data_IF_290137228272
#
_entry.id   IF_290137228272
#
_cell.length_a   1.000
_cell.length_b   1.000
_cell.length_c   1.000
_cell.angle_alpha   90.00
_cell.angle_beta   90.00
_cell.angle_gamma   90.00
#
_symmetry.space_group_name_H-M   'P 1'
#
loop_
_entity.id
_entity.type
_entity.pdbx_description
1 polymer ?
#
# COMPACT_ATOMS: atom_id res chain seq x y z
N UNK A 1 -16.49 -32.99 -10.72
CA UNK A 1 -14.64 -32.93 -10.44
C UNK A 1 -13.88 -32.53 -10.88
N UNK A 2 -13.58 -32.67 -12.16
CA UNK A 2 -12.31 -31.85 -12.88
C UNK A 2 -12.59 -29.94 -12.69
N UNK A 3 -14.10 -29.30 -12.06
CA UNK A 3 -13.92 -28.30 -12.41
C UNK A 3 -13.75 -27.23 -10.59
N UNK A 4 -14.50 -28.63 -9.63
CA UNK A 4 -13.95 -28.23 -8.39
C UNK A 4 -12.67 -28.08 -7.50
N UNK A 5 -11.72 -29.37 -8.53
CA UNK A 5 -10.40 -29.19 -8.91
C UNK A 5 -9.49 -27.65 -9.02
N UNK A 6 -9.82 -27.34 -10.40
CA UNK A 6 -9.79 -26.10 -10.76
C UNK A 6 -10.48 -24.98 -9.72
N UNK A 7 -11.73 -24.69 -9.69
CA UNK A 7 -11.61 -23.16 -8.54
C UNK A 7 -10.92 -23.80 -7.66
N UNK A 8 -11.18 -25.06 -6.80
CA UNK A 8 -10.25 -24.60 -5.65
C UNK A 8 -8.55 -24.32 -5.59
N UNK A 9 -7.95 -24.53 -6.97
CA UNK A 9 -6.58 -24.75 -7.08
C UNK A 9 -6.31 -22.78 -7.54
N UNK A 10 -7.42 -22.37 -8.10
CA UNK A 10 -7.37 -20.71 -8.64
C UNK A 10 -7.76 -20.33 -6.92
N UNK A 11 -8.52 -20.36 -6.35
CA UNK A 11 -8.60 -20.16 -4.79
C UNK A 11 -7.65 -20.24 -3.74
N UNK A 12 -6.98 -21.07 -4.03
CA UNK A 12 -5.67 -21.39 -3.31
C UNK A 12 -4.39 -20.40 -3.40
N UNK A 13 -4.51 -20.37 -5.00
CA UNK A 13 -3.08 -19.20 -5.34
C UNK A 13 -3.33 -18.06 -4.99
N UNK A 14 -4.97 -17.49 -5.06
CA UNK A 14 -5.76 -16.04 -4.41
C UNK A 14 -5.33 -15.71 -3.25
N UNK A 15 -5.71 -17.38 -2.33
CA UNK A 15 -5.58 -16.80 -0.94
C UNK A 15 -4.05 -16.78 -0.22
N UNK A 16 -2.94 -17.57 -1.51
CA UNK A 16 -1.61 -17.44 -0.95
C UNK A 16 -1.13 -15.92 -1.16
N UNK A 17 -1.67 -15.27 -2.36
CA UNK A 17 -1.07 -13.87 -2.22
C UNK A 17 -1.62 -13.13 -1.16
N UNK A 18 -3.01 -13.32 -0.83
CA UNK A 18 -3.51 -12.43 -0.05
C UNK A 18 -2.17 -12.78 1.28
N UNK A 19 -2.23 -13.87 1.84
CA UNK A 19 -1.70 -14.09 2.99
C UNK A 19 0.07 -13.41 2.76
N UNK A 20 0.62 -13.11 1.40
CA UNK A 20 1.59 -12.93 0.90
C UNK A 20 1.65 -11.38 1.55
N UNK A 21 0.58 -10.80 0.82
CA UNK A 21 0.20 -8.82 1.09
C UNK A 21 0.11 -9.16 2.82
N UNK A 22 -0.81 -9.49 3.36
CA UNK A 22 -1.16 -9.31 4.91
C UNK A 22 0.34 -9.60 5.55
N UNK A 23 1.31 -10.27 5.17
CA UNK A 23 2.67 -10.79 6.05
C UNK A 23 3.37 -9.71 5.86
N UNK A 24 3.67 -9.14 4.42
CA UNK A 24 4.21 -7.96 4.12
C UNK A 24 3.63 -6.42 5.05
N UNK A 25 1.84 -6.30 5.22
CA UNK A 25 2.02 -5.49 6.09
C UNK A 25 2.19 -5.79 7.52
N UNK A 26 2.12 -6.86 7.95
CA UNK A 26 2.65 -7.10 9.34
C UNK A 26 3.90 -6.86 9.86
N UNK A 27 4.90 -7.37 8.93
CA UNK A 27 6.54 -7.21 8.57
C UNK A 27 6.72 -5.70 9.23
N UNK A 28 5.80 -4.75 8.59
CA UNK A 28 6.34 -3.12 7.99
C UNK A 28 5.34 -2.49 9.48
N UNK A 29 4.62 -2.83 9.99
CA UNK A 29 4.15 -2.27 11.30
C UNK A 29 4.48 -1.31 11.88
N UNK A 30 6.49 -1.25 11.95
CA UNK A 30 7.00 -0.75 12.68
C UNK A 30 7.27 0.48 11.56
N UNK A 31 7.34 0.46 10.20
CA UNK A 31 7.91 1.14 9.45
C UNK A 31 7.73 2.49 9.13
N UNK A 32 8.25 3.51 9.80
CA UNK A 32 7.76 4.96 9.42
C UNK A 32 7.28 5.53 7.87
N UNK A 33 6.31 5.77 7.87
CA UNK A 33 5.85 6.83 6.88
C UNK A 33 5.23 4.93 5.74
N UNK A 34 5.33 3.69 6.46
CA UNK A 34 4.58 2.53 5.37
C UNK A 34 3.08 2.84 5.31
N UNK A 35 2.97 2.32 3.83
CA UNK A 35 1.37 2.54 3.65
C UNK A 35 0.67 0.62 3.49
N UNK A 36 -0.12 0.93 3.79
CA UNK A 36 -0.40 -1.31 3.90
C UNK A 36 -1.58 -1.35 2.44
N UNK A 37 -1.01 -2.45 1.97
CA UNK A 37 -1.40 -3.24 0.42
C UNK A 37 -2.66 -3.81 1.07
N UNK A 38 -3.26 -4.09 -0.39
CA UNK A 38 -4.26 -4.76 0.20
C UNK A 38 -4.57 -5.66 -1.63
N UNK A 39 -4.44 -6.89 -1.76
CA UNK A 39 -5.12 -7.77 -2.60
C UNK A 39 -5.99 -7.76 -3.12
N UNK A 40 -6.68 -7.20 -4.51
CA UNK A 40 -8.23 -7.04 -5.35
C UNK A 40 -8.07 -8.70 -5.96
N UNK A 41 -9.13 -9.02 -5.81
CA UNK A 41 -9.53 -10.22 -6.98
C UNK A 41 -10.84 -10.14 -7.42
N UNK A 42 -11.33 -11.13 -8.89
CA UNK A 42 -12.24 -10.95 -9.65
C UNK A 42 -12.28 -12.48 -9.79
N UNK A 43 -13.85 -12.85 -9.70
CA UNK A 43 -14.40 -13.81 -10.45
C UNK A 43 -14.50 -14.02 -11.97
N UNK A 44 -14.27 -15.59 -12.21
CA UNK A 44 -13.33 -15.99 -13.68
C UNK A 44 -15.17 -15.82 -14.59
N UNK A 45 -14.90 -16.11 -15.55
CA UNK A 45 -16.13 -16.37 -16.56
C UNK A 45 -17.24 -17.51 -15.84
N UNK A 46 -18.11 -17.43 -15.76
CA UNK A 46 -19.58 -18.63 -15.73
C UNK A 46 -19.68 -19.56 -16.93
N UNK A 47 -19.48 -20.61 -16.41
CA UNK A 47 -20.19 -21.43 -17.72
C UNK A 47 -21.70 -21.94 -17.50
N UNK A 48 -22.39 -21.29 -18.67
CA UNK A 48 -24.24 -21.16 -18.52
C UNK A 48 -24.18 -23.01 -19.12
N UNK A 49 -24.97 -23.62 -17.82
CA UNK A 49 -25.28 -24.84 -17.94
C UNK A 49 -26.93 -25.06 -18.80
N UNK A 50 -27.58 -24.20 -18.08
CA UNK A 50 -29.07 -24.08 -19.02
C UNK A 50 -29.24 -22.56 -18.94
N UNK A 51 -29.54 -21.69 -19.74
CA UNK A 51 -30.54 -20.84 -20.03
C UNK A 51 -31.57 -19.86 -19.27
N UNK A 52 -32.03 -19.25 -18.46
CA UNK A 52 -33.16 -18.84 -17.94
C UNK A 52 -33.65 -18.34 -19.14
N UNK A 53 -35.47 -18.81 -19.27
CA UNK A 53 -36.15 -17.98 -20.66
C UNK A 53 -36.41 -19.35 -21.36
N UNK A 54 -35.28 -20.31 -21.29
CA UNK A 54 -35.28 -21.92 -22.14
C UNK A 54 -36.99 -22.03 -21.80
N UNK A 55 -37.69 -22.96 -22.97
CA UNK A 55 -38.82 -23.54 -22.93
C UNK A 55 -38.63 -24.89 -22.95
N UNK A 56 -39.29 -25.42 -21.62
CA UNK A 56 -39.52 -26.66 -21.97
C UNK A 56 -40.62 -27.48 -22.44
N UNK A 57 -40.39 -28.52 -22.46
CA UNK A 57 -41.39 -29.83 -22.85
C UNK A 57 -42.81 -29.59 -22.28
N UNK A 58 -44.05 -28.73 -22.83
CA UNK A 58 -45.04 -28.36 -22.27
C UNK A 58 -45.19 -26.73 -22.12
N UNK A 59 -44.61 -25.86 -23.18
CA UNK A 59 -44.74 -24.13 -22.75
C UNK A 59 -44.56 -23.54 -21.37
N UNK A 60 -43.89 -24.34 -20.33
CA UNK A 60 -43.55 -23.55 -19.52
C UNK A 60 -41.92 -23.01 -19.59
N UNK A 61 -41.74 -21.66 -19.36
CA UNK A 61 -40.59 -21.19 -18.80
C UNK A 61 -39.43 -21.21 -17.44
N UNK A 62 -38.91 -21.88 -17.88
CA UNK A 62 -37.83 -22.13 -17.14
C UNK A 62 -37.18 -20.42 -16.53
N UNK A 63 -37.77 -20.10 -14.90
CA UNK A 63 -37.17 -18.60 -14.40
C UNK A 63 -36.18 -18.87 -14.35
N UNK A 64 -35.74 -19.68 -14.06
CA UNK A 64 -33.71 -19.41 -13.25
C UNK A 64 -32.61 -20.39 -14.13
N UNK A 65 -32.00 -20.27 -14.63
CA UNK A 65 -30.22 -20.98 -15.10
C UNK A 65 -29.75 -21.19 -13.78
N UNK A 66 -28.74 -22.40 -15.08
CA UNK A 66 -27.87 -22.07 -14.05
C UNK A 66 -26.34 -22.34 -14.45
N UNK A 67 -25.58 -22.14 -14.16
CA UNK A 67 -24.21 -21.00 -14.26
C UNK A 67 -23.55 -21.21 -13.25
N UNK A 68 -22.42 -21.86 -13.79
CA UNK A 68 -21.12 -22.22 -12.27
C UNK A 68 -19.96 -20.95 -12.70
N UNK A 69 -19.65 -20.54 -11.95
CA UNK A 69 -18.36 -19.97 -11.86
C UNK A 69 -17.19 -20.57 -11.63
N UNK A 70 -16.07 -20.13 -12.54
CA UNK A 70 -14.47 -21.08 -12.49
C UNK A 70 -13.48 -20.70 -11.95
N UNK A 71 -13.82 -20.10 -10.96
CA UNK A 71 -12.85 -19.85 -10.19
C UNK A 71 -12.28 -18.30 -9.85
N UNK A 72 -11.36 -17.70 -9.59
CA UNK A 72 -11.11 -16.36 -8.87
C UNK A 72 -9.59 -16.10 -9.78
N UNK A 73 -9.39 -15.01 -9.74
CA UNK A 73 -7.70 -14.57 -10.14
C UNK A 73 -8.02 -13.28 -9.36
N UNK A 74 -6.37 -13.17 -8.96
CA UNK A 74 -6.17 -11.37 -8.52
C UNK A 74 -5.88 -10.47 -9.46
N UNK A 75 -6.24 -9.45 -9.46
CA UNK A 75 -6.59 -8.13 -10.04
C UNK A 75 -5.60 -7.40 -9.72
N UNK A 76 -5.10 -7.03 -9.24
CA UNK A 76 -4.37 -6.05 -8.44
C UNK A 76 -4.11 -6.15 -6.90
N UNK A 77 -2.40 -5.53 -6.54
CA UNK A 77 -2.48 -5.17 -5.33
C UNK A 77 -1.92 -3.62 -5.17
N UNK A 78 -2.70 -2.60 -4.34
CA UNK A 78 -2.89 -1.64 -4.27
C UNK A 78 -2.48 -0.76 -2.50
N UNK A 79 -1.99 0.48 -2.77
CA UNK A 79 -1.56 0.44 -1.43
C UNK A 79 -2.79 1.46 -1.06
N UNK A 80 -2.97 1.55 -0.18
CA UNK A 80 -3.91 2.73 0.69
C UNK A 80 -3.05 3.89 1.31
N UNK A 81 -3.06 4.85 0.96
CA UNK A 81 -2.41 6.23 1.40
C UNK A 81 -3.07 6.96 2.18
N UNK A 82 -4.03 6.53 2.80
CA UNK A 82 -4.61 6.99 4.90
C UNK A 82 -3.64 7.28 5.28
N UNK A 83 -3.57 8.07 6.47
CA UNK A 83 -3.28 8.69 7.22
C UNK A 83 -2.72 7.49 8.70
N UNK A 84 -1.67 7.03 8.55
CA UNK A 84 -1.03 6.43 10.11
C UNK A 84 -1.18 7.50 11.40
N UNK A 85 -1.34 6.62 12.46
CA UNK A 85 -0.89 7.21 13.82
C UNK A 85 0.30 8.35 13.88
N UNK A 86 0.55 9.19 14.52
CA UNK A 86 1.56 10.29 14.68
C UNK A 86 1.90 9.92 16.35
N UNK A 87 3.31 9.78 16.08
CA UNK A 87 4.55 8.90 17.44
C UNK A 87 5.04 10.29 17.26
N UNK A 88 5.03 11.18 18.29
CA UNK A 88 6.14 12.30 19.50
C UNK A 88 7.22 11.75 19.47
N UNK A 89 8.30 12.25 19.05
CA UNK A 89 10.12 11.88 19.07
C UNK A 89 10.45 13.05 19.40
N UNK A 90 10.20 14.46 19.16
CA UNK A 90 10.83 15.29 19.80
C UNK A 90 12.18 15.87 18.86
N UNK A 91 12.32 14.76 18.25
CA UNK A 91 13.29 15.38 17.38
C UNK A 91 12.88 16.23 16.41
N UNK A 92 13.57 18.01 16.36
CA UNK A 92 13.28 18.78 15.46
C UNK A 92 13.33 17.97 13.83
N UNK A 93 13.96 17.44 13.71
CA UNK A 93 14.32 16.85 12.22
C UNK A 93 13.51 15.79 11.44
N UNK A 94 12.60 15.20 12.57
CA UNK A 94 11.43 14.55 12.30
C UNK A 94 10.22 15.42 11.88
N UNK A 95 9.55 15.34 10.87
CA UNK A 95 8.42 16.26 10.05
C UNK A 95 7.60 15.19 9.85
N UNK A 96 6.39 14.97 10.05
CA UNK A 96 5.05 14.58 9.34
C UNK A 96 4.60 15.23 8.76
N UNK A 97 3.42 14.62 7.88
CA UNK A 97 2.93 15.21 6.90
C UNK A 97 1.04 15.14 7.65
N UNK A 98 -0.01 16.39 7.72
CA UNK A 98 -0.76 16.02 8.13
C UNK A 98 -1.89 16.21 7.37
N UNK A 99 -2.43 15.15 6.94
CA UNK A 99 -3.45 15.30 5.40
C UNK A 99 -2.18 14.54 4.17
N UNK A 100 -3.22 14.85 2.65
CA UNK A 100 -1.98 14.51 1.75
C UNK A 100 -0.76 15.28 1.33
N UNK A 101 -0.05 14.35 1.05
CA UNK A 101 1.50 15.05 0.16
C UNK A 101 2.65 14.07 0.41
N UNK A 102 3.65 14.49 0.02
CA UNK A 102 4.94 13.59 -0.22
C UNK A 102 6.08 14.44 -0.50
N UNK A 103 6.95 13.97 0.68
CA UNK A 103 8.21 14.76 0.55
C UNK A 103 8.90 14.59 -0.67
N UNK A 104 10.06 15.23 -1.85
CA UNK A 104 10.48 14.90 -2.61
C UNK A 104 11.90 14.67 -2.11
N UNK A 105 12.81 13.59 -2.52
CA UNK A 105 13.62 13.43 -2.54
C UNK A 105 14.70 13.16 -3.59
N UNK A 106 16.30 13.41 -3.76
CA UNK A 106 17.18 12.98 -5.03
C UNK A 106 17.81 11.73 -4.40
N UNK A 107 17.50 10.49 -5.17
CA UNK A 107 18.26 9.34 -5.12
C UNK A 107 18.82 9.27 -6.47
N UNK A 108 20.63 10.02 -6.71
CA UNK A 108 21.59 9.84 -7.62
C UNK A 108 20.92 10.56 -8.61
N UNK A 109 20.21 11.37 -8.55
CA UNK A 109 20.01 12.85 -9.95
C UNK A 109 18.14 12.19 -10.04
N UNK A 110 17.75 11.58 -9.82
CA UNK A 110 16.41 10.91 -9.85
C UNK A 110 15.50 11.39 -8.51
N UNK A 111 14.67 12.13 -9.18
CA UNK A 111 13.45 12.43 -8.48
C UNK A 111 12.13 11.59 -7.88
N UNK A 112 12.06 11.58 -6.48
CA UNK A 112 11.52 10.52 -5.90
C UNK A 112 10.75 10.73 -4.88
N UNK A 113 9.69 10.16 -4.21
CA UNK A 113 8.87 10.73 -3.09
C UNK A 113 8.36 10.04 -2.24
N UNK A 114 8.83 10.28 -1.05
CA UNK A 114 8.38 9.73 0.20
C UNK A 114 7.91 10.55 1.25
N UNK A 115 6.59 9.24 2.22
CA UNK A 115 6.09 9.78 3.17
C UNK A 115 6.96 9.63 4.87
N UNK A 116 7.84 9.26 4.39
CA UNK A 116 8.82 9.20 5.72
C UNK A 116 9.58 10.50 5.71
N UNK A 117 9.18 11.05 7.09
CA UNK A 117 9.49 12.76 7.43
C UNK A 117 10.85 12.03 8.38
N UNK A 118 11.19 11.11 8.25
CA UNK A 118 12.85 11.28 9.57
C UNK A 118 13.95 11.44 8.91
N UNK A 119 13.88 12.41 8.80
CA UNK A 119 15.46 13.36 8.21
C UNK A 119 16.77 13.36 9.35
N UNK A 120 17.73 13.44 8.76
CA UNK A 120 19.20 13.70 9.29
C UNK A 120 20.15 14.84 8.93
N UNK A 121 21.13 15.40 9.41
CA UNK A 121 22.31 16.09 9.25
C UNK A 121 23.10 15.16 8.42
N UNK A 122 24.31 15.57 7.16
CA UNK A 122 24.82 15.07 6.62
C UNK A 122 25.69 15.76 7.26
N UNK A 123 27.18 15.46 6.92
CA UNK A 123 28.70 16.30 7.47
C UNK A 123 28.65 17.25 7.11
N UNK A 124 27.69 17.34 6.03
CA UNK A 124 27.87 18.85 4.58
C UNK A 124 26.84 19.73 5.12
N UNK A 125 25.89 19.61 6.70
CA UNK A 125 24.90 20.58 6.73
C UNK A 125 23.78 19.96 6.04
N UNK A 126 23.46 19.21 4.90
CA UNK A 126 22.53 19.20 4.35
C UNK A 126 21.59 18.09 4.79
N UNK A 127 20.06 18.13 4.83
CA UNK A 127 18.88 17.52 5.41
C UNK A 127 18.79 16.02 4.62
N UNK A 128 19.04 15.00 5.22
CA UNK A 128 18.98 13.82 4.18
C UNK A 128 17.89 12.72 4.97
N UNK A 129 17.47 11.55 3.91
CA UNK A 129 16.86 10.97 4.73
C UNK A 129 18.07 9.77 5.36
N UNK A 130 17.15 8.98 5.97
CA UNK A 130 17.91 7.73 6.90
C UNK A 130 19.11 6.92 5.76
N UNK A 131 19.09 6.98 4.05
CA UNK A 131 19.02 6.67 3.54
C UNK A 131 20.44 7.77 2.58
N UNK A 132 20.47 8.48 2.87
CA UNK A 132 21.45 9.45 2.46
C UNK A 132 21.19 10.49 1.47
N UNK A 133 19.83 10.17 1.08
CA UNK A 133 19.05 10.73 0.13
C UNK A 133 18.39 12.10 0.89
N UNK A 134 19.16 13.27 -0.55
CA UNK A 134 19.03 14.40 -0.07
C UNK A 134 17.52 15.21 0.00
N UNK A 135 16.90 15.64 0.67
CA UNK A 135 15.81 16.13 0.69
C UNK A 135 15.56 17.38 -0.45
N UNK A 136 14.57 17.43 -0.99
CA UNK A 136 14.54 18.72 -2.20
C UNK A 136 13.40 19.52 -1.35
N UNK A 137 13.35 21.50 -2.02
CA UNK A 137 14.93 21.75 -2.42
C UNK A 137 16.03 21.54 -1.62
N UNK A 138 17.20 21.53 -1.62
CA UNK A 138 18.34 21.07 -0.86
C UNK A 138 18.71 21.99 -0.28
N UNK A 139 18.50 21.86 0.83
CA UNK A 139 18.91 22.76 2.15
C UNK A 139 20.00 22.54 3.47
N UNK A 140 21.36 23.69 3.40
CA UNK A 140 22.16 23.24 3.85
C UNK A 140 22.24 23.78 5.07
N UNK A 141 22.32 23.52 6.03
CA UNK A 141 22.03 24.30 7.88
C UNK A 141 23.58 24.54 8.13
N UNK A 142 23.55 25.70 8.28
CA UNK A 142 25.00 26.65 8.80
C UNK A 142 25.52 25.97 10.06
N UNK A 143 26.59 25.85 10.15
CA UNK A 143 27.28 25.09 11.40
C UNK A 143 27.25 26.44 12.55
N UNK A 144 26.70 27.48 12.56
CA UNK A 144 26.05 28.49 13.74
C UNK A 144 24.54 28.05 14.49
N UNK A 145 24.20 27.36 13.83
CA UNK A 145 23.02 26.95 13.55
C UNK A 145 22.78 26.01 15.46
N UNK A 146 22.11 26.80 16.15
CA UNK A 146 21.51 26.02 17.47
C UNK A 146 20.24 25.70 17.65
N UNK A 147 19.24 26.12 16.69
CA UNK A 147 18.09 25.20 16.77
C UNK A 147 17.41 25.20 15.29
N UNK A 148 16.42 24.40 14.73
CA UNK A 148 15.77 23.67 13.46
C UNK A 148 14.35 24.51 14.13
N UNK A 149 13.83 25.06 12.95
CA UNK A 149 12.43 25.45 13.57
C UNK A 149 11.74 24.97 12.64
N UNK A 150 10.40 24.10 11.88
CA UNK A 150 9.74 23.57 10.58
C UNK A 150 8.11 24.33 10.93
N UNK A 151 8.13 25.25 10.63
CA UNK A 151 6.42 25.72 10.61
C UNK A 151 5.58 24.85 9.88
N UNK A 152 4.17 24.76 10.26
CA UNK A 152 3.49 23.81 9.56
C UNK A 152 2.82 24.17 8.20
N UNK A 153 3.45 25.37 7.27
CA UNK A 153 3.41 25.66 6.37
C UNK A 153 4.72 25.71 5.19
N UNK A 154 5.17 24.73 6.07
CA UNK A 154 6.93 24.24 5.17
C UNK A 154 8.21 25.24 5.30
N UNK A 155 7.69 26.26 6.30
CA UNK A 155 8.64 27.00 6.32
C UNK A 155 9.91 26.61 7.45
N UNK A 156 11.09 26.19 6.74
CA UNK A 156 12.20 25.64 7.51
C UNK A 156 13.16 26.59 8.02
N UNK A 157 13.03 27.10 9.41
CA UNK A 157 14.24 28.41 9.61
C UNK A 157 15.48 27.75 10.38
N UNK A 158 16.64 27.95 10.05
CA UNK A 158 17.68 27.36 11.25
C UNK A 158 17.95 28.87 11.92
N UNK A 159 18.01 28.83 13.29
CA UNK A 159 17.56 29.89 14.15
C UNK A 159 19.48 29.91 14.74
N UNK A 160 19.88 30.88 15.40
CA UNK A 160 20.99 31.26 16.01
C UNK A 160 20.98 30.77 17.67
N UNK A 161 21.87 31.46 18.09
CA UNK A 161 21.50 31.37 19.97
C UNK A 161 20.97 32.42 20.67
N UNK A 162 20.35 33.81 19.51
CA UNK A 162 19.87 34.77 19.67
C UNK A 162 18.58 34.34 19.10
N UNK A 163 17.87 33.36 18.73
CA UNK A 163 16.59 33.05 17.81
C UNK A 163 16.18 34.22 16.75
N UNK A 164 17.51 34.55 16.30
CA UNK A 164 17.88 34.92 15.24
C UNK A 164 17.52 34.19 13.94
N UNK A 165 17.04 34.17 12.71
CA UNK A 165 17.19 33.54 11.34
C UNK A 165 18.28 33.14 10.81
N UNK A 166 19.17 32.39 10.25
CA UNK A 166 20.55 32.74 10.05
C UNK A 166 20.14 32.70 8.53
N UNK A 167 19.44 31.04 8.25
CA UNK A 167 19.08 30.99 7.03
C UNK A 167 17.68 30.10 7.01
N UNK A 168 16.78 30.36 5.22
CA UNK A 168 15.78 29.56 5.56
C UNK A 168 15.41 29.16 4.39
N UNK A 169 14.25 28.37 4.12
CA UNK A 169 13.93 27.57 2.54
C UNK A 169 12.72 27.14 2.96
N UNK A 170 11.75 26.53 2.00
CA UNK A 170 10.46 26.22 2.14
C UNK A 170 10.82 24.51 1.59
N UNK A 171 9.90 24.39 2.33
CA UNK A 171 10.00 22.50 2.17
C UNK A 171 8.32 22.57 1.14
N UNK A 172 8.16 22.06 0.05
CA UNK A 172 6.73 21.99 -0.83
C UNK A 172 6.86 20.32 -0.27
N UNK A 173 5.02 20.10 -0.43
CA UNK A 173 4.69 18.78 -0.86
C UNK A 173 4.02 18.08 -2.17
N UNK A 174 4.26 17.77 -2.45
CA UNK A 174 3.83 16.88 -3.36
C UNK A 174 2.75 16.19 -3.45
N UNK A 175 1.58 16.34 -4.33
CA UNK A 175 0.44 15.70 -4.41
C UNK A 175 0.20 14.72 -5.53
N UNK A 176 -0.14 14.06 -6.16
CA UNK A 176 -0.85 12.91 -7.14
C UNK A 176 -2.68 12.54 -7.20
N UNK A 177 -2.73 12.79 -8.48
CA UNK A 177 -4.01 12.94 -8.79
C UNK A 177 -4.35 11.15 -8.27
N UNK A 178 -4.21 10.44 -8.73
CA UNK A 178 -3.94 9.21 -8.14
C UNK A 178 -2.79 8.43 -7.71
N UNK A 179 -2.45 8.34 -5.86
CA UNK A 179 -1.37 8.24 -5.53
C UNK A 179 -0.90 6.34 -5.29
N UNK A 180 -2.36 5.54 -5.16
CA UNK A 180 -2.21 4.39 -5.45
C UNK A 180 -1.59 3.82 -7.02
N UNK A 181 -1.66 4.89 -7.76
CA UNK A 181 -0.58 4.38 -9.40
C UNK A 181 0.78 4.32 -9.17
N UNK A 182 1.35 5.08 -8.36
CA UNK A 182 2.77 5.19 -7.85
C UNK A 182 3.39 4.27 -7.64
N UNK A 183 4.52 3.57 -8.43
CA UNK A 183 5.67 2.76 -8.35
C UNK A 183 6.36 2.43 -6.95
N UNK A 184 6.41 1.80 -6.14
CA UNK A 184 7.57 1.44 -4.86
C UNK A 184 8.43 0.73 -5.30
N UNK A 185 9.90 1.55 -5.40
CA UNK A 185 10.98 1.14 -5.12
C UNK A 185 11.56 0.65 -3.98
N UNK A 186 10.55 0.00 -2.95
CA UNK A 186 11.43 0.02 -2.27
C UNK A 186 11.85 1.03 -0.87
N UNK A 187 12.11 0.95 -0.05
CA UNK A 187 13.09 1.98 1.50
C UNK A 187 12.00 3.13 1.61
N UNK A 188 10.80 3.29 1.01
CA UNK A 188 9.63 3.72 1.35
C UNK A 188 9.52 4.77 0.61
N UNK A 189 10.15 4.74 -0.90
CA UNK A 189 10.33 5.35 -1.69
C UNK A 189 9.34 5.18 -2.92
N UNK A 190 8.66 6.22 -3.51
CA UNK A 190 7.81 5.83 -4.75
C UNK A 190 8.28 6.92 -6.12
N UNK A 191 8.11 6.07 -7.08
CA UNK A 191 8.61 7.11 -8.50
C UNK A 191 6.91 6.72 -9.47
N UNK A 192 6.58 8.14 -9.85
CA UNK A 192 5.55 8.89 -10.18
C UNK A 192 5.47 7.68 -11.53
N UNK A 193 4.68 7.74 -11.92
CA UNK A 193 4.01 6.31 -13.14
C UNK A 193 3.06 7.64 -14.06
N UNK A 194 2.49 6.72 -15.55
CA UNK A 194 1.29 6.88 -16.17
C UNK A 194 -0.28 6.94 -15.25
N UNK A 195 -0.15 6.10 -14.27
CA UNK A 195 -1.34 6.22 -13.73
C UNK A 195 -1.54 6.63 -12.84
N UNK A 196 -0.01 7.19 -11.79
CA UNK A 196 -0.41 8.01 -11.17
C UNK A 196 -0.59 9.91 -11.60
N UNK A 197 -0.66 10.07 -12.58
CA UNK A 197 -0.32 11.67 -13.26
C UNK A 197 1.08 11.96 -12.89
N UNK A 198 1.03 13.18 -13.09
CA UNK A 198 2.35 14.30 -12.57
C UNK A 198 2.34 14.67 -11.55
N UNK A 199 3.27 15.11 -10.69
CA UNK A 199 3.33 15.87 -9.47
C UNK A 199 2.69 16.73 -9.32
N UNK A 200 2.32 17.46 -8.47
CA UNK A 200 1.61 18.94 -8.52
C UNK A 200 2.24 19.09 -6.77
N UNK A 201 2.77 19.93 -7.47
CA UNK A 201 3.74 21.03 -5.82
C UNK A 201 2.82 21.85 -5.60
N UNK A 202 2.76 22.02 -4.26
CA UNK A 202 1.86 22.68 -3.54
C UNK A 202 2.52 23.06 -1.97
N UNK A 203 1.93 24.28 -1.13
CA UNK A 203 2.66 24.78 -0.11
C UNK A 203 1.82 24.16 1.23
N UNK A 204 2.41 23.40 1.99
CA UNK A 204 1.53 23.07 3.17
C UNK A 204 1.05 24.17 3.49
N UNK A 205 -0.67 23.68 3.75
CA UNK A 205 -1.69 23.99 4.67
C UNK A 205 -2.54 25.04 3.19
N UNK A 206 -2.10 24.81 2.13
CA UNK A 206 -2.92 25.60 0.95
C UNK A 206 -3.71 24.51 -0.21
N UNK A 207 -4.44 24.79 -0.74
CA UNK A 207 -4.55 23.93 -2.05
C UNK A 207 -5.14 23.01 -1.84
N UNK A 208 -5.87 22.51 -0.73
CA UNK A 208 -5.91 20.64 -0.33
C UNK A 208 -4.48 19.89 -0.02
N UNK A 209 -3.88 20.55 0.13
CA UNK A 209 -1.94 20.20 0.46
C UNK A 209 -2.69 19.67 2.49
N UNK A 210 -1.47 18.92 2.94
CA UNK A 210 -1.17 18.71 4.10
C UNK A 210 -0.88 20.02 4.31
N UNK A 211 0.01 19.62 5.93
CA UNK A 211 0.40 20.26 6.43
C UNK A 211 1.81 19.32 7.86
N UNK A 212 2.64 20.50 8.12
CA UNK A 212 3.81 19.90 8.48
C UNK A 212 3.73 19.71 10.20
N UNK A 213 4.34 19.10 10.89
CA UNK A 213 3.85 18.64 12.05
C UNK A 213 5.10 18.61 12.48
N UNK A 214 5.97 19.40 13.03
CA UNK A 214 7.73 19.03 13.33
C UNK A 214 7.64 18.24 15.02
N UNK A 215 8.92 17.19 15.07
CA UNK A 215 8.97 16.70 16.14
C UNK A 215 7.94 15.26 16.13
N UNK A 216 7.09 15.17 15.10
CA UNK A 216 6.34 13.85 15.20
C UNK A 216 6.51 13.37 13.58
N UNK A 217 6.37 11.56 13.82
CA UNK A 217 6.86 11.01 12.28
C UNK A 217 5.20 10.13 12.41
N UNK A 218 5.10 10.01 11.03
CA UNK A 218 3.99 9.05 10.51
C UNK A 218 4.37 8.04 10.96
N UNK A 219 3.48 6.68 12.02
CA UNK A 219 3.83 5.43 11.85
C UNK A 219 3.02 4.88 10.23
N UNK A 220 3.12 3.66 10.30
CA UNK A 220 2.29 2.76 9.18
C UNK A 220 0.92 2.69 9.79
N UNK A 221 0.26 2.63 8.31
CA UNK A 221 -1.69 2.72 8.78
C UNK A 221 -1.77 1.35 9.12
N UNK A 222 -0.95 0.50 9.56
CA UNK A 222 -1.28 -0.88 9.26
C UNK A 222 -1.78 -1.36 11.17
N UNK A 223 -2.67 -1.94 10.89
CA UNK A 223 -3.60 -2.48 12.26
C UNK A 223 -3.25 -3.87 12.70
N UNK A 224 -2.39 -4.16 13.29
CA UNK A 224 -1.79 -5.83 14.08
C UNK A 224 -3.05 -6.57 14.20
N UNK A 225 -3.59 -6.30 14.83
CA UNK A 225 -5.25 -6.92 15.13
C UNK A 225 -6.04 -7.33 13.83
N UNK A 226 -5.91 -6.59 13.00
CA UNK A 226 -7.19 -6.76 11.83
C UNK A 226 -6.21 -7.37 11.44
N UNK A 227 -4.49 -7.07 10.77
CA UNK A 227 -3.79 -7.87 9.68
C UNK A 227 -3.87 -9.32 10.14
N UNK A 228 -3.61 -9.69 11.71
CA UNK A 228 -3.48 -11.08 12.45
C UNK A 228 -4.93 -11.84 12.35
N UNK A 229 -6.01 -11.15 12.13
CA UNK A 229 -7.31 -11.77 11.78
C UNK A 229 -7.90 -11.80 10.16
N UNK A 230 -7.08 -11.42 9.20
CA UNK A 230 -7.19 -11.49 8.34
C UNK A 230 -6.20 -12.76 7.60
N UNK A 231 -5.24 -13.03 8.48
CA UNK A 231 -4.46 -13.54 8.39
C UNK A 231 -4.86 -15.02 8.70
N UNK A 232 -5.57 -15.17 9.61
CA UNK A 232 -6.04 -16.67 10.38
C UNK A 232 -6.91 -17.12 9.16
N UNK A 233 -8.24 -16.17 8.66
CA UNK A 233 -9.23 -16.10 7.81
C UNK A 233 -8.58 -16.51 6.50
N UNK A 234 -7.76 -16.28 6.03
CA UNK A 234 -6.75 -17.00 4.95
C UNK A 234 -6.05 -18.02 5.11
N UNK A 235 -5.62 -18.24 6.00
CA UNK A 235 -4.94 -19.39 6.45
C UNK A 235 -5.98 -20.30 5.94
N UNK A 236 -7.15 -20.06 7.00
CA UNK A 236 -8.26 -21.47 7.14
C UNK A 236 -9.08 -21.43 5.45
N UNK A 237 -8.72 -20.30 4.73
CA UNK A 237 -9.61 -20.42 3.53
C UNK A 237 -8.66 -21.24 2.67
N UNK A 238 -7.32 -21.04 2.71
CA UNK A 238 -6.38 -22.24 2.18
C UNK A 238 -6.54 -23.39 2.53
N UNK A 239 -6.79 -23.82 3.74
CA UNK A 239 -6.85 -25.27 3.95
C UNK A 239 -7.85 -26.09 3.46
N UNK A 240 -9.15 -25.17 3.89
CA UNK A 240 -10.57 -25.66 3.30
C UNK A 240 -10.74 -25.75 1.68
N UNK A 241 -10.10 -24.82 1.05
CA UNK A 241 -9.51 -24.92 -0.67
C UNK A 241 -8.33 -26.64 -1.17
N UNK A 242 -7.76 -26.12 0.15
CA UNK A 242 -6.59 -27.67 0.00
C UNK A 242 -7.16 -29.37 0.21
N UNK A 243 -8.62 -29.37 1.19
CA UNK A 243 -9.03 -29.66 1.86
C UNK A 243 -10.35 -30.66 0.70
N UNK A 244 -10.86 -29.37 -0.14
CA UNK A 244 -11.51 -29.99 -1.41
C UNK A 244 -11.02 -29.96 -2.74
N UNK A 245 -9.77 -30.03 -2.38
CA UNK A 245 -8.83 -31.06 -3.50
C UNK A 245 -8.44 -32.30 -3.51
N UNK A 246 -8.31 -32.30 -2.17
CA UNK A 246 -8.00 -34.00 -1.37
C UNK A 246 -9.29 -35.07 -1.34
N UNK A 247 -10.59 -34.34 -0.99
CA UNK A 247 -11.79 -35.18 -1.44
C UNK A 247 -11.70 -35.11 -2.49
N UNK A 248 -11.60 -34.51 -3.45
CA UNK A 248 -12.13 -34.37 -5.40
C UNK A 248 -11.04 -35.44 -5.69
N UNK A 249 -9.76 -35.48 -5.21
CA UNK A 249 -9.04 -36.61 -5.88
C UNK A 249 -9.42 -37.96 -5.43
N UNK A 250 -9.27 -37.80 -3.65
CA UNK A 250 -10.33 -39.09 -3.48
C UNK A 250 -11.13 -39.80 -3.98
N UNK A 251 -12.43 -38.74 -4.75
CA UNK A 251 -13.25 -39.30 -5.22
C UNK A 251 -13.22 -39.48 -6.91
N UNK A 252 -12.05 -39.16 -7.10
CA UNK A 252 -11.26 -39.44 -8.91
C UNK A 252 -10.98 -40.72 -8.35
N UNK A 253 -10.14 -41.30 -7.24
CA UNK A 253 -9.80 -42.56 -6.99
C UNK A 253 -10.69 -43.88 -7.56
N UNK A 254 -11.55 -43.48 -6.47
CA UNK A 254 -12.56 -44.31 -6.03
C UNK A 254 -13.44 -44.45 -7.32
N UNK A 255 -13.27 -43.38 -8.07
CA UNK A 255 -14.05 -43.89 -9.12
C UNK A 255 -13.35 -44.30 -10.72
N UNK A 256 -11.86 -44.17 -10.82
CA UNK A 256 -11.08 -45.17 -11.05
C UNK A 256 -10.85 -46.83 -10.82
N UNK A 257 -11.33 -46.87 -9.43
CA UNK A 257 -10.98 -48.26 -8.99
C UNK A 257 -12.50 -48.91 -9.27
N UNK A 258 -13.37 -48.30 -9.37
CA UNK A 258 -14.89 -49.04 -9.66
C UNK A 258 -15.11 -49.15 -11.36
N UNK A 259 -14.13 -48.89 -12.07
CA UNK A 259 -14.15 -48.68 -13.35
C UNK A 259 -13.20 -50.02 -13.29
N UNK A 260 -12.22 -50.90 -13.09
CA UNK A 260 -11.38 -51.94 -12.79
C UNK A 260 -11.89 -52.85 -12.16
N UNK A 261 -13.07 -52.89 -11.54
CA UNK A 261 -13.53 -54.19 -11.04
C UNK A 261 -15.30 -54.64 -12.34
#
# INVERSE_FOLDING_TARGET
MMRSLWTSATGMVAQQLNIDVISNNLANVNTTGFKKSRAEFEDLMYQTMKVAGAITEGDTTLPVGIQVGMGVRPTAVHKFFTQGDFQNTGNPLDVAIEGDGFFQVDVNGELMYTRSGSFKLNQDGTIVTINGYILQPEFAVPEETKEISISANGHLAALDANGEEIAAAEIPLYTFINPAGLDARGRNLYTPTEASGDELEGIPGEDNVGTLAQGFREMSNVEVVDEMVNMIVGQRAYEVNSKAIQTSDSMLGTAVQLKRS
#
